data_IF_418936385571
#
_entry.id   IF_418936385571
#
_cell.length_a   1.000
_cell.length_b   1.000
_cell.length_c   1.000
_cell.angle_alpha   90.00
_cell.angle_beta   90.00
_cell.angle_gamma   90.00
#
_symmetry.space_group_name_H-M   'P 1'
#
loop_
_entity.id
_entity.type
_entity.pdbx_description
1 polymer ?
#
# COMPACT_ATOMS: atom_id res chain seq x y z
N UNK A 1 17.25 3.15 52.94
CA UNK A 1 16.27 3.78 52.48
C UNK A 1 16.49 3.46 50.61
N UNK A 2 15.94 2.31 50.23
CA UNK A 2 16.36 1.83 48.48
C UNK A 2 14.98 2.02 48.10
N UNK A 3 15.22 2.16 46.55
CA UNK A 3 13.70 2.42 45.67
C UNK A 3 12.96 3.93 45.45
N UNK A 4 14.34 4.92 44.73
CA UNK A 4 13.96 5.94 44.21
C UNK A 4 14.99 6.57 42.93
N UNK A 5 15.24 5.48 41.95
CA UNK A 5 15.80 5.32 40.82
C UNK A 5 15.44 4.48 39.62
N UNK A 6 14.53 3.91 39.60
CA UNK A 6 13.60 3.14 38.94
C UNK A 6 12.32 3.87 38.25
N UNK A 7 11.77 4.74 39.29
CA UNK A 7 10.67 5.02 38.44
C UNK A 7 10.62 6.65 37.44
N UNK A 8 11.97 7.24 37.74
CA UNK A 8 11.93 7.86 36.75
C UNK A 8 12.66 7.85 35.54
N UNK A 9 12.84 6.61 35.08
CA UNK A 9 13.97 5.89 34.17
C UNK A 9 12.64 5.45 33.44
N UNK A 10 11.29 4.83 33.90
CA UNK A 10 10.21 4.66 33.30
C UNK A 10 9.75 5.40 32.88
N UNK A 11 9.73 6.74 33.31
CA UNK A 11 8.89 7.81 33.02
C UNK A 11 9.27 8.16 31.46
N UNK A 12 10.52 8.58 31.74
CA UNK A 12 11.22 9.12 30.32
C UNK A 12 11.66 7.83 29.05
N UNK A 13 11.15 6.64 29.56
CA UNK A 13 11.21 5.65 28.68
C UNK A 13 9.72 5.65 27.20
N UNK A 14 8.78 5.69 28.72
CA UNK A 14 7.31 5.88 28.08
C UNK A 14 7.28 7.21 27.67
N UNK A 15 7.73 8.41 27.85
CA UNK A 15 7.71 9.72 27.28
C UNK A 15 8.44 9.79 25.72
N UNK A 16 9.53 8.61 25.58
CA UNK A 16 10.57 8.65 24.21
C UNK A 16 9.96 8.20 23.26
N UNK A 17 8.48 7.09 23.91
CA UNK A 17 8.18 5.96 22.86
C UNK A 17 7.35 7.07 22.29
N UNK A 18 6.59 8.17 22.87
CA UNK A 18 5.33 9.38 22.39
C UNK A 18 5.69 9.93 21.12
N UNK A 19 6.96 10.22 21.04
CA UNK A 19 8.03 11.03 20.14
C UNK A 19 8.50 10.53 19.15
N UNK A 20 8.26 9.03 19.03
CA UNK A 20 8.67 8.24 17.57
C UNK A 20 7.67 8.64 16.66
N UNK A 21 8.53 9.83 15.55
CA UNK A 21 7.50 10.28 14.25
C UNK A 21 6.93 8.91 13.96
N UNK A 22 5.36 9.24 13.35
CA UNK A 22 5.04 8.72 12.63
C UNK A 22 5.76 8.54 11.61
N UNK A 23 6.62 8.44 10.94
CA UNK A 23 7.67 8.38 9.81
C UNK A 23 6.93 7.03 8.83
N UNK A 24 5.85 6.54 9.30
CA UNK A 24 5.25 5.91 7.95
C UNK A 24 4.92 6.29 7.28
N UNK A 25 5.54 7.17 6.03
CA UNK A 25 5.20 7.34 4.61
C UNK A 25 4.32 6.50 4.27
N UNK A 26 3.11 7.12 4.63
CA UNK A 26 2.06 6.30 3.84
C UNK A 26 1.74 6.72 2.55
N UNK A 27 1.65 6.16 1.53
CA UNK A 27 0.98 6.49 0.32
C UNK A 27 -0.09 7.45 0.63
N UNK A 28 -0.63 8.39 -0.01
CA UNK A 28 -2.01 9.06 -0.02
C UNK A 28 -3.30 8.24 -0.99
N UNK A 29 -4.45 7.90 -0.61
CA UNK A 29 -4.99 6.79 -1.08
C UNK A 29 -6.46 7.31 -0.88
N UNK A 30 -7.11 7.54 -1.76
CA UNK A 30 -8.74 7.65 -1.92
C UNK A 30 -9.26 6.84 -3.03
N UNK A 31 -10.48 6.21 -2.58
CA UNK A 31 -11.15 5.38 -3.67
C UNK A 31 -11.76 6.92 -4.40
N UNK A 32 -11.95 6.80 -6.21
CA UNK A 32 -12.26 7.30 -7.21
C UNK A 32 -13.94 7.99 -7.30
N UNK A 33 -14.63 6.73 -6.74
CA UNK A 33 -15.96 7.13 -6.32
C UNK A 33 -16.60 6.50 -4.97
N UNK A 34 -16.12 7.66 -3.63
CA UNK A 34 -16.47 7.14 -2.68
C UNK A 34 -17.84 6.69 -1.91
N UNK A 35 -18.78 7.42 -3.23
CA UNK A 35 -20.52 6.03 -2.88
C UNK A 35 -20.49 5.12 -3.33
N UNK A 36 -19.55 4.81 -4.44
CA UNK A 36 -19.71 3.36 -4.96
C UNK A 36 -19.23 2.12 -3.64
N UNK A 37 -19.64 1.08 -3.88
CA UNK A 37 -19.84 0.13 -2.79
C UNK A 37 -18.80 -1.10 -3.63
N UNK A 38 -17.13 -0.45 -3.65
CA UNK A 38 -16.11 -1.89 -4.04
C UNK A 38 -16.42 -2.98 -3.80
N UNK A 39 -16.13 -3.95 -4.23
CA UNK A 39 -16.51 -5.42 -3.41
C UNK A 39 -15.13 -5.57 -2.57
N UNK A 40 -13.77 -4.86 -3.09
CA UNK A 40 -12.74 -5.04 -2.80
C UNK A 40 -12.47 -3.39 -1.63
N UNK A 41 -12.11 -4.12 -0.76
CA UNK A 41 -11.88 -2.69 0.53
C UNK A 41 -10.72 -2.40 0.80
N UNK A 42 -10.34 -1.77 0.42
CA UNK A 42 -8.52 -0.94 0.52
C UNK A 42 -8.51 -0.27 1.80
N UNK A 43 -6.98 -1.02 2.68
CA UNK A 43 -7.36 -0.61 3.87
C UNK A 43 -5.80 0.27 4.02
N UNK A 44 -4.37 -0.51 3.18
CA UNK A 44 -3.51 0.17 2.91
C UNK A 44 -2.66 0.12 1.51
N UNK A 45 -2.11 1.44 1.31
CA UNK A 45 -1.39 1.67 -0.02
C UNK A 45 -0.20 1.82 0.31
N UNK A 46 0.96 0.72 -0.31
CA UNK A 46 2.74 1.06 -0.09
C UNK A 46 3.51 1.10 -1.34
N UNK A 47 4.19 2.37 -2.00
CA UNK A 47 4.76 2.12 -2.55
C UNK A 47 6.18 2.06 -2.58
N UNK A 48 6.76 1.22 -2.52
CA UNK A 48 8.40 1.13 -2.33
C UNK A 48 9.50 0.90 -3.16
N UNK A 49 10.60 1.73 -3.68
CA UNK A 49 10.85 2.95 -2.24
C UNK A 49 10.01 4.14 -2.44
N UNK A 50 9.75 5.03 -2.17
CA UNK A 50 9.21 6.27 -1.75
C UNK A 50 10.33 7.14 -1.51
N UNK A 51 10.37 8.32 -2.31
CA UNK A 51 10.17 8.30 -3.77
C UNK A 51 10.80 7.30 -4.47
N UNK A 52 9.51 7.11 -5.40
CA UNK A 52 10.90 5.93 -6.60
C UNK A 52 11.66 6.51 -7.64
N UNK A 53 12.68 5.90 -7.58
CA UNK A 53 13.69 6.47 -8.57
C UNK A 53 13.57 5.91 -9.90
N UNK A 54 14.28 6.65 -10.91
CA UNK A 54 14.42 6.07 -12.10
C UNK A 54 15.46 4.80 -12.14
N UNK A 55 16.31 4.96 -11.14
CA UNK A 55 17.34 3.87 -11.24
C UNK A 55 16.90 2.64 -10.46
N UNK A 56 15.45 2.47 -9.64
CA UNK A 56 15.56 1.17 -8.91
C UNK A 56 14.05 1.05 -8.88
N UNK A 57 13.48 1.31 -9.89
CA UNK A 57 12.02 0.78 -10.20
C UNK A 57 11.08 1.09 -9.24
N UNK A 58 10.10 1.02 -8.70
CA UNK A 58 9.18 0.48 -7.54
C UNK A 58 8.19 -0.48 -7.71
N UNK A 59 7.65 -1.04 -6.19
CA UNK A 59 6.90 -1.78 -6.60
C UNK A 59 5.13 -0.88 -5.78
N UNK A 60 4.59 -1.61 -5.64
CA UNK A 60 2.80 -1.42 -5.20
C UNK A 60 2.49 -2.54 -4.56
N UNK A 61 2.09 -2.31 -3.19
CA UNK A 61 1.97 -3.36 -2.26
C UNK A 61 0.23 -2.65 -1.87
N UNK A 62 -0.91 -3.61 -2.43
CA UNK A 62 -2.36 -3.06 -1.70
C UNK A 62 -2.61 -4.07 -1.11
N UNK A 63 -2.98 -3.90 0.74
CA UNK A 63 -3.49 -4.60 1.34
C UNK A 63 -5.22 -3.99 1.79
N UNK A 64 -5.82 -5.02 1.50
CA UNK A 64 -7.34 -4.70 1.70
C UNK A 64 -7.86 -6.38 2.39
N UNK A 65 -9.48 -5.94 1.89
CA UNK A 65 -10.14 -7.49 2.33
C UNK A 65 -11.69 -7.21 1.10
N UNK A 66 -11.70 -8.52 0.97
CA UNK A 66 -12.89 -8.27 0.06
C UNK A 66 -14.05 -9.53 0.80
N UNK A 67 -15.39 -9.07 0.91
CA UNK A 67 -16.49 -9.97 1.31
C UNK A 67 -17.04 -11.10 0.48
N UNK A 68 -17.06 -10.78 -0.02
CA UNK A 68 -17.24 -11.56 -1.85
C UNK A 68 -16.52 -12.65 -1.87
N UNK A 69 -16.38 -13.13 -2.85
CA UNK A 69 -15.83 -14.46 -3.65
C UNK A 69 -15.52 -13.53 -4.89
N UNK A 70 -14.56 -13.68 -5.64
CA UNK A 70 -14.14 -13.01 -6.66
C UNK A 70 -13.78 -14.32 -7.72
N UNK A 71 -14.44 -14.14 -9.10
CA UNK A 71 -14.40 -15.59 -9.69
C UNK A 71 -13.13 -15.12 -10.83
N UNK A 72 -12.49 -16.67 -11.32
CA UNK A 72 -11.64 -16.33 -12.46
C UNK A 72 -11.81 -15.27 -13.21
N UNK A 73 -11.11 -14.90 -13.84
CA UNK A 73 -10.93 -13.53 -15.29
C UNK A 73 -11.28 -12.16 -14.57
N UNK A 74 -11.44 -12.35 -13.25
CA UNK A 74 -11.10 -10.50 -12.84
C UNK A 74 -9.54 -10.25 -13.45
N UNK A 75 -9.78 -8.37 -13.19
CA UNK A 75 -8.67 -7.94 -14.38
C UNK A 75 -8.28 -6.76 -13.37
N UNK A 76 -7.18 -6.26 -12.79
CA UNK A 76 -6.44 -4.99 -12.19
C UNK A 76 -6.09 -3.99 -13.63
N UNK A 77 -6.82 -3.02 -13.50
CA UNK A 77 -5.71 -2.12 -14.25
C UNK A 77 -5.13 -1.00 -13.41
N UNK A 78 -3.75 -0.61 -13.86
CA UNK A 78 -3.23 0.39 -13.03
C UNK A 78 -2.93 1.48 -14.21
N UNK A 79 -3.51 2.46 -13.79
CA UNK A 79 -3.31 3.69 -14.49
C UNK A 79 -2.13 4.97 -13.95
N UNK A 80 -1.36 4.98 -14.76
CA UNK A 80 0.01 6.09 -14.41
C UNK A 80 -0.48 7.45 -15.34
N UNK A 81 -0.38 8.63 -14.40
CA UNK A 81 -0.94 10.12 -15.01
C UNK A 81 -0.19 10.76 -14.38
N UNK A 82 0.32 11.66 -15.37
CA UNK A 82 0.91 12.99 -15.16
C UNK A 82 0.90 14.10 -16.02
N UNK A 83 0.05 15.00 -16.15
CA UNK A 83 -1.47 14.93 -15.88
C UNK A 83 -2.17 14.73 -16.71
N UNK A 84 -2.03 14.19 -17.72
CA UNK A 84 -1.95 13.07 -19.34
C UNK A 84 -1.75 11.79 -18.74
N UNK A 85 -3.16 10.67 -19.12
CA UNK A 85 -2.56 9.34 -19.34
C UNK A 85 -0.97 8.59 -19.81
N UNK A 86 0.01 8.50 -18.95
CA UNK A 86 1.34 8.51 -19.31
C UNK A 86 1.60 6.69 -19.83
N UNK A 87 0.92 5.86 -18.80
CA UNK A 87 0.52 4.69 -19.54
C UNK A 87 -0.59 3.97 -18.49
N UNK A 88 -1.35 2.41 -19.05
CA UNK A 88 -1.79 1.66 -18.59
C UNK A 88 -1.65 0.45 -18.62
N UNK A 89 -1.40 -0.06 -18.22
CA UNK A 89 -1.05 -2.11 -17.47
C UNK A 89 -2.74 -2.58 -17.33
N UNK A 90 -2.69 -3.57 -17.45
CA UNK A 90 -3.69 -4.73 -17.13
C UNK A 90 -3.40 -5.97 -16.69
N UNK A 91 -3.67 -6.69 -15.56
CA UNK A 91 -3.04 -7.84 -14.69
C UNK A 91 -4.21 -8.92 -14.54
N UNK A 92 -4.06 -9.55 -14.90
CA UNK A 92 -4.87 -10.96 -14.66
C UNK A 92 -4.71 -10.57 -12.71
N UNK A 93 -6.02 -10.77 -12.06
CA UNK A 93 -5.87 -10.92 -10.58
C UNK A 93 -5.32 -11.75 -10.43
N UNK A 94 -5.36 -13.02 -11.00
CA UNK A 94 -5.30 -14.59 -10.62
C UNK A 94 -3.44 -14.37 -11.24
N UNK A 95 -2.77 -13.77 -11.59
CA UNK A 95 -1.44 -13.69 -11.62
C UNK A 95 -1.03 -13.78 -10.50
N UNK A 96 -1.85 -12.95 -10.08
CA UNK A 96 -1.30 -11.82 -8.48
C UNK A 96 -1.46 -12.55 -6.94
N UNK A 97 -2.74 -13.11 -7.50
CA UNK A 97 -3.42 -14.30 -6.03
C UNK A 97 -3.70 -15.45 -6.69
N UNK A 98 -3.81 -16.06 -5.77
CA UNK A 98 -4.56 -17.92 -6.12
C UNK A 98 -6.07 -17.42 -6.37
N UNK A 99 -6.45 -18.03 -7.33
CA UNK A 99 -8.24 -18.22 -8.17
C UNK A 99 -8.54 -19.70 -8.03
N UNK A 100 -10.12 -19.45 -7.65
CA UNK A 100 -10.68 -18.13 -7.38
C UNK A 100 -10.68 -17.28 -6.01
N UNK A 101 -10.67 -15.99 -5.50
CA UNK A 101 -10.58 -15.46 -4.57
C UNK A 101 -11.93 -15.64 -3.49
N UNK A 102 -11.63 -16.20 -2.31
CA UNK A 102 -12.26 -16.19 -1.27
C UNK A 102 -12.54 -14.93 -0.41
N UNK A 103 -13.66 -15.01 -0.29
CA UNK A 103 -14.08 -13.67 1.11
C UNK A 103 -12.66 -13.50 2.30
N UNK A 104 -12.26 -12.78 2.39
CA UNK A 104 -11.35 -12.26 3.13
C UNK A 104 -10.34 -11.19 2.91
N UNK A 105 -9.38 -11.39 3.72
CA UNK A 105 -7.89 -10.83 3.64
C UNK A 105 -7.10 -10.98 2.22
N UNK A 106 -6.86 -9.77 1.71
CA UNK A 106 -6.09 -9.86 0.07
C UNK A 106 -5.23 -9.04 0.02
N UNK A 107 -3.91 -9.70 -0.74
CA UNK A 107 -2.67 -8.87 -0.36
C UNK A 107 -2.29 -8.53 -2.16
N UNK A 108 -2.40 -7.74 -3.05
CA UNK A 108 -1.80 -7.32 -3.96
C UNK A 108 -0.50 -6.57 -4.21
N UNK A 109 0.06 -7.78 -4.96
CA UNK A 109 1.65 -7.47 -4.74
C UNK A 109 2.16 -6.83 -6.62
N UNK A 110 2.37 -5.69 -6.71
CA UNK A 110 2.94 -5.30 -7.96
C UNK A 110 4.41 -5.04 -7.73
N UNK A 111 5.19 -5.71 -8.73
CA UNK A 111 6.60 -5.52 -8.60
C UNK A 111 7.29 -4.75 -10.12
N UNK A 112 8.07 -3.92 -10.09
CA UNK A 112 9.07 -3.49 -11.38
C UNK A 112 7.66 -2.77 -12.02
N UNK A 113 6.75 -1.64 -11.24
CA UNK A 113 5.42 -1.06 -11.95
C UNK A 113 6.12 -0.18 -12.64
N UNK A 114 7.25 0.72 -12.68
CA UNK A 114 7.58 1.62 -13.38
C UNK A 114 8.16 1.24 -14.62
N UNK A 115 8.36 1.98 -15.74
CA UNK A 115 9.78 1.99 -16.55
C UNK A 115 10.57 3.65 -16.68
N UNK A 116 11.59 2.86 -16.58
CA UNK A 116 12.28 4.65 -16.86
C UNK A 116 11.77 5.58 -17.02
N UNK A 117 11.09 4.97 -18.49
CA UNK A 117 10.58 6.32 -19.53
C UNK A 117 9.44 7.04 -18.98
N UNK A 118 8.81 5.98 -18.10
CA UNK A 118 7.69 7.13 -17.28
C UNK A 118 7.69 7.65 -16.36
N UNK A 119 9.21 7.68 -15.72
CA UNK A 119 9.71 8.02 -14.66
C UNK A 119 10.56 9.20 -15.07
N UNK A 120 10.97 9.74 -15.82
CA UNK A 120 11.46 10.83 -16.75
C UNK A 120 10.57 12.12 -16.85
N UNK A 121 10.22 13.04 -16.40
CA UNK A 121 9.47 14.12 -16.33
C UNK A 121 9.49 14.62 -17.72
#
# INVERSE_FOLDING_TARGET
MAISHVKPLLLSLLVSLFFLPSALGGTDFHNCNPLRDYPVKVKTVEISPDPVKISTNGNITITGSTSVDIPDGATVNLDLRFPEPISKRSYSLCDIVACPVAAGPIVLNFFNVFTQQELIP
#
